data_IF_555865234598
#
_entry.id   IF_555865234598
#
_cell.length_a   1.000
_cell.length_b   1.000
_cell.length_c   1.000
_cell.angle_alpha   90.00
_cell.angle_beta   90.00
_cell.angle_gamma   90.00
#
_symmetry.space_group_name_H-M   'P 1'
#
loop_
_entity.id
_entity.type
_entity.pdbx_description
1 polymer ?
#
# COMPACT_ATOMS: atom_id res chain seq x y z
N UNK A 1 -16.99 -4.90 -4.99
CA UNK A 1 -18.86 -5.29 -4.51
C UNK A 1 -19.11 -4.82 -3.34
N UNK A 2 -18.95 -5.84 -2.78
CA UNK A 2 -19.24 -6.09 -1.09
C UNK A 2 -18.95 -4.68 -0.62
N UNK A 3 -17.78 -3.42 -0.45
CA UNK A 3 -17.97 -2.24 0.20
C UNK A 3 -19.11 -1.36 -0.64
N UNK A 4 -19.12 -1.48 -2.04
CA UNK A 4 -20.49 -0.91 -2.71
C UNK A 4 -21.46 -0.86 -2.33
N UNK A 5 -21.85 -2.25 -1.79
CA UNK A 5 -22.98 -3.00 -1.33
C UNK A 5 -23.15 -1.67 0.32
N UNK A 6 -22.15 -2.09 1.08
CA UNK A 6 -22.27 -1.67 2.31
C UNK A 6 -22.24 0.25 2.10
N UNK A 7 -21.57 0.80 1.52
CA UNK A 7 -21.95 2.00 1.03
C UNK A 7 -23.34 2.72 0.92
N UNK A 8 -24.14 2.07 -0.44
CA UNK A 8 -25.15 1.97 -0.41
C UNK A 8 -26.26 1.83 0.62
N UNK A 9 -25.85 0.64 1.59
CA UNK A 9 -27.14 0.49 2.31
C UNK A 9 -26.60 2.04 3.60
N UNK A 10 -25.58 2.46 3.88
CA UNK A 10 -25.47 3.52 4.63
C UNK A 10 -26.21 4.94 4.02
N UNK A 11 -26.91 4.55 3.19
CA UNK A 11 -27.53 5.79 2.30
C UNK A 11 -26.60 6.49 1.70
N UNK A 12 -25.34 6.16 1.73
CA UNK A 12 -24.29 7.34 0.81
C UNK A 12 -24.10 6.79 -0.83
N UNK A 13 -24.23 8.20 -1.20
CA UNK A 13 -25.14 7.72 -3.03
C UNK A 13 -23.42 7.95 -3.72
N UNK A 14 -23.06 6.77 -4.62
CA UNK A 14 -21.87 6.99 -5.92
C UNK A 14 -22.06 8.40 -6.36
N UNK A 15 -21.15 9.06 -6.32
CA UNK A 15 -20.94 10.13 -7.66
C UNK A 15 -20.01 9.31 -8.83
N UNK A 16 -21.22 9.37 -9.76
CA UNK A 16 -20.76 9.02 -11.36
C UNK A 16 -19.39 9.35 -11.94
N UNK A 17 -19.37 10.77 -11.45
CA UNK A 17 -18.56 11.85 -11.82
C UNK A 17 -17.25 11.56 -11.12
N UNK A 18 -17.14 11.39 -9.65
CA UNK A 18 -16.14 10.89 -9.16
C UNK A 18 -15.82 9.69 -9.15
N UNK A 19 -16.74 8.71 -9.30
CA UNK A 19 -16.34 6.82 -9.59
C UNK A 19 -17.41 6.45 -10.74
N UNK A 20 -16.56 6.81 -11.76
CA UNK A 20 -17.43 6.13 -12.96
C UNK A 20 -17.30 4.60 -13.24
N UNK A 21 -16.33 3.63 -12.84
CA UNK A 21 -16.47 2.51 -12.21
C UNK A 21 -17.63 2.24 -11.67
N UNK A 22 -18.15 2.49 -10.58
CA UNK A 22 -18.81 2.63 -9.25
C UNK A 22 -18.26 1.45 -8.17
N UNK A 23 -17.27 1.42 -8.06
CA UNK A 23 -16.44 0.97 -6.98
C UNK A 23 -16.81 1.20 -5.98
N UNK A 24 -17.49 2.31 -5.35
CA UNK A 24 -17.89 2.54 -4.17
C UNK A 24 -16.78 2.95 -2.83
N UNK A 25 -15.42 2.93 -3.36
CA UNK A 25 -14.85 3.10 -3.00
C UNK A 25 -14.28 4.76 -3.01
N UNK A 26 -13.85 5.77 -3.85
CA UNK A 26 -14.01 7.03 -3.94
C UNK A 26 -14.15 7.62 -3.18
N UNK A 27 -13.59 8.59 -2.77
CA UNK A 27 -14.44 9.68 -1.11
C UNK A 27 -14.88 10.70 -1.44
N UNK A 28 -14.69 12.10 -1.24
CA UNK A 28 -15.25 13.09 -1.94
C UNK A 28 -14.09 13.97 -1.79
N UNK A 29 -14.05 14.87 -2.87
CA UNK A 29 -13.00 15.92 -2.42
C UNK A 29 -13.09 16.61 -1.02
N UNK A 30 -13.83 17.41 -0.31
CA UNK A 30 -13.58 18.28 1.08
C UNK A 30 -14.80 17.82 1.86
N UNK A 31 -13.97 17.17 3.22
CA UNK A 31 -14.77 16.27 4.53
C UNK A 31 -13.74 16.95 5.29
N UNK A 32 -14.47 16.69 6.66
CA UNK A 32 -13.67 16.55 7.94
C UNK A 32 -12.30 15.99 8.26
N UNK A 33 -12.62 14.82 7.35
CA UNK A 33 -11.17 13.93 7.55
C UNK A 33 -10.36 14.24 5.95
N UNK A 34 -10.50 15.45 5.32
CA UNK A 34 -9.31 15.48 4.41
C UNK A 34 -8.51 16.59 5.23
N UNK A 35 -7.11 15.95 5.27
CA UNK A 35 -6.25 16.06 5.56
C UNK A 35 -5.02 16.89 4.44
N UNK A 36 -5.38 16.56 2.96
CA UNK A 36 -4.03 17.16 2.17
C UNK A 36 -5.15 17.15 0.73
N UNK A 37 -4.17 17.54 -0.23
CA UNK A 37 -4.54 17.46 -1.99
C UNK A 37 -4.63 16.17 -2.32
N UNK A 38 -5.34 15.98 -2.91
CA UNK A 38 -5.47 14.50 -3.63
C UNK A 38 -5.37 14.43 -4.86
N UNK A 39 -4.84 13.14 -5.75
CA UNK A 39 -5.28 13.35 -7.21
C UNK A 39 -6.54 12.51 -7.11
N UNK A 40 -7.31 12.24 -8.35
CA UNK A 40 -8.63 11.84 -8.12
C UNK A 40 -7.94 10.54 -9.31
N UNK A 41 -7.25 11.01 -10.63
CA UNK A 41 -6.80 10.07 -11.39
C UNK A 41 -6.21 8.85 -10.75
N UNK A 42 -5.12 9.19 -9.99
CA UNK A 42 -4.59 8.21 -9.12
C UNK A 42 -5.18 7.14 -8.26
N UNK A 43 -6.53 7.93 -7.64
CA UNK A 43 -7.41 7.39 -6.52
C UNK A 43 -8.08 6.22 -7.70
N UNK A 44 -8.50 7.10 -8.41
CA UNK A 44 -8.90 5.50 -9.62
C UNK A 44 -8.34 4.66 -10.41
N UNK A 45 -7.40 5.22 -10.32
CA UNK A 45 -6.08 4.38 -11.05
C UNK A 45 -5.87 3.16 -10.26
N UNK A 46 -5.78 3.48 -8.43
CA UNK A 46 -5.40 2.55 -7.30
C UNK A 46 -6.90 1.27 -7.42
N UNK A 47 -7.93 1.59 -7.62
CA UNK A 47 -9.14 0.42 -7.72
C UNK A 47 -8.77 -0.66 -9.25
N UNK A 48 -7.69 -0.47 -9.58
CA UNK A 48 -7.60 -1.36 -10.92
C UNK A 48 -6.87 -2.80 -9.96
N UNK A 49 -7.89 -4.14 -10.08
CA UNK A 49 -7.99 -5.10 -9.21
C UNK A 49 -6.00 -6.05 -9.69
N UNK A 50 -5.62 -5.62 -10.61
CA UNK A 50 -4.07 -6.05 -10.90
C UNK A 50 -3.82 -4.98 -10.08
N UNK A 51 -3.54 -4.25 -9.13
CA UNK A 51 -2.69 -3.99 -7.76
C UNK A 51 -2.54 -5.09 -7.07
N UNK A 52 -3.60 -6.37 -6.98
CA UNK A 52 -3.42 -7.38 -6.10
C UNK A 52 -2.21 -8.08 -6.29
N UNK A 53 -2.75 -8.56 -7.68
CA UNK A 53 -1.33 -9.43 -8.56
C UNK A 53 -0.29 -9.07 -8.18
N UNK A 54 -0.05 -7.42 -8.13
CA UNK A 54 1.42 -6.84 -8.57
C UNK A 54 2.22 -6.89 -6.87
N UNK A 55 0.83 -6.98 -5.91
CA UNK A 55 1.36 -7.24 -4.62
C UNK A 55 1.72 -8.69 -4.21
N UNK A 56 1.19 -9.57 -4.62
CA UNK A 56 1.88 -11.15 -4.80
C UNK A 56 2.84 -10.77 -5.71
N UNK A 57 3.29 -10.49 -6.54
CA UNK A 57 4.69 -10.11 -7.31
C UNK A 57 5.41 -9.45 -6.42
N UNK A 58 5.68 -8.66 -5.68
CA UNK A 58 6.63 -8.14 -5.07
C UNK A 58 6.72 -9.08 -3.36
N UNK A 59 5.33 -9.75 -2.98
CA UNK A 59 5.78 -10.36 -2.06
C UNK A 59 6.58 -11.62 -1.94
N UNK A 60 6.47 -12.25 -3.44
CA UNK A 60 6.99 -13.50 -4.03
C UNK A 60 8.67 -12.86 -4.02
N UNK A 61 9.24 -11.60 -4.63
CA UNK A 61 10.41 -10.96 -4.98
C UNK A 61 10.70 -10.65 -3.83
N UNK A 62 9.96 -10.33 -2.58
CA UNK A 62 10.90 -9.85 -0.93
C UNK A 62 11.10 -11.76 -0.66
N UNK A 63 10.53 -12.39 -0.83
CA UNK A 63 11.05 -14.07 -0.38
C UNK A 63 9.60 -14.37 0.70
N UNK A 64 8.82 -13.85 0.57
CA UNK A 64 8.16 -14.05 1.87
C UNK A 64 6.98 -15.98 1.62
N UNK A 65 7.02 -16.00 2.86
CA UNK A 65 6.33 -17.49 2.41
C UNK A 65 5.31 -17.66 3.73
N UNK A 66 4.48 -18.54 3.33
CA UNK A 66 3.37 -18.80 4.20
C UNK A 66 3.50 -18.78 5.72
N UNK A 67 2.94 -18.07 6.16
CA UNK A 67 2.88 -18.01 7.99
C UNK A 67 3.41 -16.63 8.14
N UNK A 68 4.70 -16.03 7.21
CA UNK A 68 5.14 -15.29 7.47
C UNK A 68 4.33 -13.55 8.22
N UNK A 69 5.21 -12.89 8.98
CA UNK A 69 4.15 -11.81 9.66
C UNK A 69 4.77 -10.43 9.14
N UNK A 70 3.60 -9.64 8.57
CA UNK A 70 4.14 -8.30 7.67
C UNK A 70 3.44 -7.04 8.44
N UNK A 71 4.14 -6.31 8.71
CA UNK A 71 3.61 -4.80 9.30
C UNK A 71 3.36 -3.94 8.06
N UNK A 72 2.06 -3.32 8.59
CA UNK A 72 1.42 -2.51 7.50
C UNK A 72 0.91 -1.41 7.75
N UNK A 73 1.55 -0.60 7.49
CA UNK A 73 0.92 0.94 8.16
C UNK A 73 0.60 1.76 6.94
N UNK A 74 -1.01 2.06 7.32
CA UNK A 74 -1.79 2.90 6.10
C UNK A 74 -2.43 3.99 5.97
N UNK A 75 -2.41 5.46 5.15
CA UNK A 75 -3.86 6.18 5.52
C UNK A 75 -4.22 5.65 4.94
N UNK A 76 -5.85 6.67 5.37
CA UNK A 76 -7.13 6.65 4.51
C UNK A 76 -6.66 7.33 3.03
N UNK A 77 -5.90 7.12 2.67
CA UNK A 77 -5.63 8.14 1.32
C UNK A 77 -5.87 7.11 0.46
N UNK A 78 -5.68 5.88 0.16
CA UNK A 78 -5.76 4.58 -0.75
C UNK A 78 -6.40 3.71 -0.10
N UNK A 79 -7.56 3.36 -0.27
CA UNK A 79 -8.43 2.29 0.51
C UNK A 79 -7.95 0.84 -0.41
N UNK A 80 -8.34 1.11 -1.51
CA UNK A 80 -8.02 0.28 -2.84
C UNK A 80 -6.79 -0.32 -2.64
N UNK A 81 -6.02 -0.12 -2.29
CA UNK A 81 -4.54 -0.62 -2.15
C UNK A 81 -4.08 -1.22 -0.88
N UNK A 82 -5.18 -1.16 -0.07
CA UNK A 82 -5.34 -1.89 1.23
C UNK A 82 -5.92 -2.88 0.98
N UNK A 83 -7.37 -2.87 0.44
CA UNK A 83 -8.19 -3.91 0.03
C UNK A 83 -6.78 -5.23 -0.57
N UNK A 84 -6.59 -4.29 -1.92
CA UNK A 84 -5.49 -5.19 -2.77
C UNK A 84 -3.92 -5.73 -1.70
N UNK A 85 -3.85 -4.79 -0.75
CA UNK A 85 -2.49 -5.39 -0.34
C UNK A 85 -3.22 -6.91 0.86
N UNK A 86 -4.28 -6.70 1.70
CA UNK A 86 -4.90 -7.61 2.58
C UNK A 86 -5.48 -9.13 1.48
N UNK A 87 -5.72 -8.44 0.15
CA UNK A 87 -6.02 -10.11 -0.47
C UNK A 87 -5.01 -10.35 -1.09
N UNK A 88 -3.34 -10.14 -1.22
CA UNK A 88 -2.41 -10.58 -1.67
C UNK A 88 -1.70 -11.30 -0.67
N UNK A 89 -2.16 -10.97 0.64
CA UNK A 89 -1.34 -11.28 1.98
C UNK A 89 -2.86 -12.60 2.26
N UNK A 90 -3.95 -12.64 2.23
CA UNK A 90 -4.68 -13.79 2.29
C UNK A 90 -3.87 -15.07 1.33
N UNK A 91 -3.89 -14.33 -0.12
CA UNK A 91 -3.59 -15.48 -1.12
C UNK A 91 -2.41 -16.29 -0.53
N UNK A 92 -1.46 -15.46 -0.31
CA UNK A 92 -0.15 -15.99 0.40
C UNK A 92 0.32 -16.55 1.40
N UNK A 93 -1.34 -16.69 2.19
CA UNK A 93 -1.29 -17.44 3.43
C UNK A 93 -0.73 -16.10 4.64
N UNK A 94 -0.29 -15.31 4.77
CA UNK A 94 0.35 -14.20 5.30
C UNK A 94 -0.16 -13.45 6.40
N UNK A 95 0.73 -13.55 7.25
CA UNK A 95 0.09 -12.61 8.90
C UNK A 95 0.17 -11.47 8.90
N UNK A 96 -0.69 -10.57 8.27
CA UNK A 96 -0.69 -9.00 8.61
C UNK A 96 -1.19 -8.55 9.98
N UNK A 97 -0.12 -7.48 10.04
CA UNK A 97 -0.43 -6.07 11.21
C UNK A 97 -0.92 -5.74 10.96
N UNK A 98 -1.74 -4.65 10.97
CA UNK A 98 -2.06 -3.38 10.03
C UNK A 98 -2.97 -2.23 11.29
N UNK A 99 -2.28 -1.28 11.32
CA UNK A 99 -1.99 0.08 11.62
C UNK A 99 -2.73 0.99 10.99
N UNK A 100 -3.86 1.37 11.06
CA UNK A 100 -4.65 2.47 10.37
C UNK A 100 -4.26 4.22 10.71
N UNK A 101 -3.84 5.01 10.32
CA UNK A 101 -4.97 6.67 10.30
C UNK A 101 -5.69 6.61 9.58
N UNK A 102 -6.90 7.66 10.37
CA UNK A 102 -8.07 7.84 9.60
C UNK A 102 -7.96 8.86 9.02
N UNK A 103 -7.02 10.18 9.25
CA UNK A 103 -7.01 11.19 7.62
C UNK A 103 -6.96 10.67 6.61
N UNK A 104 -7.38 11.04 5.72
CA UNK A 104 -7.40 10.93 4.26
C UNK A 104 -7.07 11.91 3.46
N UNK A 105 -6.02 11.92 2.42
CA UNK A 105 -6.33 12.96 1.29
C UNK A 105 -7.38 12.57 0.52
N UNK A 106 -7.70 14.40 -0.28
CA UNK A 106 -9.29 14.09 -1.24
C UNK A 106 -9.29 12.56 -2.00
N UNK A 107 -10.97 11.97 -2.03
CA UNK A 107 -10.80 10.85 -2.96
C UNK A 107 -10.84 9.74 -2.19
N UNK A 108 -9.96 9.62 -1.12
CA UNK A 108 -9.53 8.71 0.10
C UNK A 108 -11.09 8.48 0.83
N UNK A 109 -10.68 7.44 1.44
CA UNK A 109 -11.71 7.10 2.97
C UNK A 109 -11.80 7.88 3.64
N UNK A 110 -12.22 9.32 3.22
CA UNK A 110 -12.57 10.18 3.67
C UNK A 110 -14.13 10.69 4.19
N UNK A 111 -15.11 10.04 4.27
CA UNK A 111 -16.20 10.09 4.19
C UNK A 111 -16.17 9.96 5.92
N UNK A 112 -17.10 10.60 7.24
CA UNK A 112 -16.81 10.15 8.44
C UNK A 112 -17.62 8.68 8.49
N UNK A 113 -18.72 8.97 7.65
CA UNK A 113 -19.97 7.77 8.33
C UNK A 113 -19.47 6.48 7.16
N UNK A 114 -17.61 6.73 6.47
CA UNK A 114 -17.55 5.49 5.68
C UNK A 114 -16.28 5.28 5.57
N UNK A 115 -15.41 5.36 6.41
CA UNK A 115 -14.23 5.38 7.06
C UNK A 115 -13.45 3.86 6.07
N UNK A 116 -12.30 3.68 6.21
CA UNK A 116 -11.78 1.81 5.87
C UNK A 116 -12.22 1.45 6.95
N UNK A 117 -12.63 1.41 8.10
CA UNK A 117 -12.87 0.74 9.06
C UNK A 117 -14.61 0.22 8.67
N UNK A 118 -15.21 0.79 8.37
CA UNK A 118 -16.35 0.38 7.78
C UNK A 118 -16.15 -0.43 6.38
N UNK A 119 -15.22 -0.28 5.54
CA UNK A 119 -15.15 -1.05 4.16
C UNK A 119 -14.49 -2.70 4.90
N UNK A 120 -13.76 -2.55 6.02
CA UNK A 120 -12.78 -3.27 6.04
C UNK A 120 -13.74 -4.68 7.06
N UNK A 121 -14.91 -3.84 7.88
CA UNK A 121 -15.64 -4.36 8.73
C UNK A 121 -17.04 -5.20 7.80
N UNK A 122 -17.33 -4.99 6.81
CA UNK A 122 -18.23 -5.14 5.78
C UNK A 122 -17.53 -6.27 5.09
N UNK A 123 -15.98 -5.98 4.91
CA UNK A 123 -15.58 -7.31 4.08
C UNK A 123 -15.13 -8.42 4.94
N UNK A 124 -15.16 -8.06 6.34
CA UNK A 124 -15.01 -9.50 7.57
C UNK A 124 -16.53 -10.05 7.66
N UNK A 125 -17.68 -9.13 8.10
CA UNK A 125 -19.07 -10.02 7.73
C UNK A 125 -18.99 -11.30 6.77
N UNK A 126 -18.55 -10.53 5.89
CA UNK A 126 -18.86 -11.51 4.28
C UNK A 126 -17.85 -12.76 4.19
N UNK A 127 -16.81 -12.70 5.30
CA UNK A 127 -15.98 -13.35 5.52
C UNK A 127 -14.71 -13.59 3.92
N UNK A 128 -14.71 -12.58 3.54
CA UNK A 128 -13.55 -12.28 2.40
C UNK A 128 -12.15 -11.72 3.03
N UNK A 129 -12.00 -10.85 3.50
CA UNK A 129 -10.99 -10.62 4.58
C UNK A 129 -11.18 -11.16 6.05
N UNK A 130 -9.97 -12.15 6.27
CA UNK A 130 -10.24 -12.47 7.99
C UNK A 130 -9.06 -11.73 8.75
N UNK A 131 -9.09 -10.37 8.56
CA UNK A 131 -8.06 -9.44 9.33
C UNK A 131 -8.46 -7.97 9.94
N UNK A 132 -7.87 -8.02 10.52
CA UNK A 132 -8.74 -6.69 11.91
C UNK A 132 -7.83 -5.26 11.66
N UNK A 133 -7.95 -4.23 12.84
CA UNK A 133 -6.99 -3.45 12.73
C UNK A 133 -6.21 -3.78 13.78
N UNK A 134 -5.23 -3.92 13.85
CA UNK A 134 -4.16 -4.05 15.15
C UNK A 134 -4.18 -2.46 15.92
N UNK A 135 -4.16 -1.67 15.19
CA UNK A 135 -4.26 -0.49 16.32
C UNK A 135 -5.04 1.18 14.80
N UNK A 136 -5.48 2.23 15.59
CA UNK A 136 -5.88 3.39 14.80
C UNK A 136 -5.36 4.31 15.35
N UNK A 137 -5.21 5.51 14.28
CA UNK A 137 -4.62 6.87 15.03
C UNK A 137 -5.31 7.64 14.23
N UNK A 138 -5.41 9.36 14.47
CA UNK A 138 -6.43 10.49 13.67
C UNK A 138 -5.61 10.46 12.38
N UNK A 139 -4.23 9.84 12.09
CA UNK A 139 -4.18 10.73 10.61
C UNK A 139 -3.69 12.49 10.60
N UNK A 140 -4.01 13.18 9.60
CA UNK A 140 -3.81 14.57 9.78
C UNK A 140 -2.17 14.92 9.81
N UNK A 141 -1.75 15.93 9.90
CA UNK A 141 -0.02 16.34 10.06
C UNK A 141 0.14 15.83 11.89
N UNK A 142 1.15 15.09 11.59
CA UNK A 142 1.85 14.56 12.70
C UNK A 142 1.16 13.57 12.94
N UNK A 143 0.29 12.98 12.70
CA UNK A 143 -0.81 11.92 13.00
C UNK A 143 -1.69 12.79 14.22
N UNK A 144 -1.59 13.81 13.77
CA UNK A 144 -2.58 14.29 15.47
C UNK A 144 -3.86 14.84 15.17
N UNK A 145 -4.37 14.81 13.95
CA UNK A 145 -5.41 15.68 13.39
C UNK A 145 -5.44 17.25 13.15
N UNK A 146 -3.98 17.57 13.19
CA UNK A 146 -3.71 18.91 12.68
C UNK A 146 -3.94 19.06 11.27
N UNK A 147 -4.07 20.60 10.79
CA UNK A 147 -3.66 20.90 9.91
C UNK A 147 -4.93 20.56 8.67
N UNK A 148 -6.03 20.24 9.62
CA UNK A 148 -7.57 20.03 8.80
C UNK A 148 -8.09 21.23 7.81
N UNK A 149 -8.81 20.69 6.85
CA UNK A 149 -10.03 21.92 6.33
C UNK A 149 -10.83 22.67 7.15
N UNK A 150 -11.49 21.59 7.84
CA UNK A 150 -12.91 22.23 9.20
C UNK A 150 -12.16 22.66 10.62
N UNK A 151 -12.68 23.04 10.70
CA UNK A 151 -12.66 23.69 12.52
C UNK A 151 -13.51 22.46 13.36
N UNK A 152 -14.09 21.76 13.21
CA UNK A 152 -14.82 20.81 14.01
C UNK A 152 -14.25 19.34 13.28
N UNK A 153 -13.11 19.39 12.26
CA UNK A 153 -12.46 17.68 11.89
C UNK A 153 -11.58 16.62 13.16
N UNK A 154 -11.20 17.13 13.57
CA UNK A 154 -10.79 17.07 15.28
C UNK A 154 -11.52 16.15 15.84
N UNK A 155 -12.75 17.02 16.07
CA UNK A 155 -13.86 16.64 17.42
C UNK A 155 -14.24 15.33 16.27
N UNK A 156 -14.60 15.05 15.27
CA UNK A 156 -15.10 14.51 14.38
C UNK A 156 -14.08 12.66 14.36
N UNK A 157 -13.05 13.24 14.49
CA UNK A 157 -12.30 11.65 14.01
C UNK A 157 -11.52 11.25 15.08
N UNK A 158 -11.28 12.22 16.76
CA UNK A 158 -11.77 11.59 17.74
C UNK A 158 -12.79 10.63 17.97
N UNK A 159 -14.75 11.19 17.57
CA UNK A 159 -15.55 10.34 17.86
C UNK A 159 -15.39 8.89 17.06
N UNK A 160 -15.13 8.73 15.89
CA UNK A 160 -14.59 7.81 14.71
C UNK A 160 -13.35 6.31 15.24
N UNK A 161 -12.43 7.51 15.71
CA UNK A 161 -11.51 6.47 16.54
C UNK A 161 -11.86 6.09 17.70
N UNK A 162 -12.56 6.43 18.60
CA UNK A 162 -13.17 6.47 19.89
C UNK A 162 -14.38 5.06 19.67
N UNK A 163 -15.07 5.44 18.36
CA UNK A 163 -16.10 3.90 18.47
C UNK A 163 -15.64 3.52 17.44
N UNK A 164 -14.29 3.16 16.90
CA UNK A 164 -13.86 1.66 16.10
C UNK A 164 -13.83 0.55 17.00
N UNK A 165 -13.61 0.58 17.91
CA UNK A 165 -13.03 -0.69 19.45
C UNK A 165 -12.07 -0.76 18.91
N UNK A 166 -10.91 -0.19 18.30
CA UNK A 166 -9.87 -0.71 18.05
C UNK A 166 -8.73 0.06 19.21
N UNK A 167 -7.48 -0.44 19.13
CA UNK A 167 -6.84 0.10 19.97
C UNK A 167 -6.38 1.20 19.76
N UNK A 168 -6.51 2.47 19.89
CA UNK A 168 -6.04 3.70 20.27
C UNK A 168 -4.21 3.76 19.78
N UNK A 169 -3.83 4.98 18.94
CA UNK A 169 -2.32 5.27 18.66
C UNK A 169 -2.37 6.64 19.46
N UNK A 170 -2.11 7.34 20.18
CA UNK A 170 -2.05 8.68 20.86
C UNK A 170 -0.97 8.97 21.56
N UNK A 171 -0.30 9.75 20.63
CA UNK A 171 1.42 9.92 20.93
C UNK A 171 1.69 11.24 21.03
N UNK A 172 2.65 12.15 21.74
CA UNK A 172 2.87 13.74 22.44
C UNK A 172 3.80 14.38 20.82
N UNK A 173 4.29 13.09 20.08
CA UNK A 173 5.82 13.77 19.36
C UNK A 173 5.46 12.64 18.39
N UNK A 174 6.29 12.76 16.98
CA UNK A 174 6.13 11.86 16.17
C UNK A 174 7.06 10.74 16.39
N UNK A 175 8.35 11.07 17.02
CA UNK A 175 9.07 10.02 17.18
C UNK A 175 8.59 8.87 18.19
N UNK A 176 7.91 9.16 19.32
CA UNK A 176 6.88 8.37 20.12
C UNK A 176 5.89 8.06 19.57
N UNK A 177 5.32 8.16 18.35
CA UNK A 177 4.62 7.66 17.74
C UNK A 177 4.26 6.22 16.81
N UNK A 178 6.19 6.94 16.41
CA UNK A 178 7.01 5.81 15.29
C UNK A 178 7.43 4.44 16.26
N UNK A 179 7.49 4.85 17.64
CA UNK A 179 8.46 4.20 18.99
C UNK A 179 7.41 2.96 19.03
N UNK A 180 6.49 3.90 19.65
CA UNK A 180 4.51 3.04 19.94
C UNK A 180 4.32 2.16 18.53
N UNK A 181 4.12 2.65 17.54
CA UNK A 181 4.03 1.45 16.22
C UNK A 181 4.81 0.18 15.91
N UNK A 182 6.21 0.49 16.43
CA UNK A 182 7.12 -0.25 16.64
C UNK A 182 6.86 -1.79 17.38
N UNK A 183 6.40 -0.92 18.66
CA UNK A 183 6.44 -1.47 19.69
C UNK A 183 5.11 -2.49 19.48
N UNK A 184 4.15 -2.15 19.44
CA UNK A 184 3.01 -2.50 18.78
C UNK A 184 2.93 -3.69 17.69
N UNK A 185 4.03 -3.71 16.71
CA UNK A 185 4.27 -5.22 15.86
C UNK A 185 4.84 -5.41 16.29
N UNK A 186 6.09 -5.41 16.94
CA UNK A 186 6.71 -6.50 17.54
C UNK A 186 5.71 -7.17 18.71
N UNK A 187 5.48 -6.45 19.88
CA UNK A 187 4.01 -7.44 20.50
C UNK A 187 2.85 -7.98 20.04
N UNK A 188 2.74 -7.76 18.85
CA UNK A 188 1.47 -8.87 18.13
C UNK A 188 1.72 -9.61 17.35
N UNK A 189 3.35 -9.53 17.04
CA UNK A 189 3.43 -10.70 16.21
C UNK A 189 3.88 -12.35 17.02
N UNK A 190 3.92 -11.83 18.62
CA UNK A 190 4.32 -13.00 19.20
C UNK A 190 5.73 -13.91 19.29
N UNK A 191 6.57 -13.22 18.83
CA UNK A 191 8.39 -13.47 18.92
C UNK A 191 8.27 -13.81 17.41
N UNK A 192 7.39 -14.28 16.26
CA UNK A 192 8.24 -14.19 14.78
C UNK A 192 8.53 -12.83 14.31
N UNK A 193 9.25 -12.90 13.79
CA UNK A 193 9.97 -11.83 12.95
C UNK A 193 9.47 -11.65 12.19
N UNK A 194 9.39 -9.94 12.17
CA UNK A 194 8.68 -9.11 10.82
C UNK A 194 9.52 -8.95 9.66
N UNK A 195 8.82 -9.71 8.37
CA UNK A 195 9.25 -10.24 6.93
C UNK A 195 9.45 -9.14 6.33
N UNK A 196 8.68 -8.20 6.17
CA UNK A 196 8.46 -6.88 5.54
C UNK A 196 7.36 -5.70 6.18
N UNK A 197 7.50 -4.37 5.66
CA UNK A 197 7.16 -3.65 6.16
C UNK A 197 6.22 -2.88 4.32
N UNK A 198 5.02 -2.23 4.66
CA UNK A 198 4.43 -2.23 3.70
C UNK A 198 3.77 -0.63 4.50
N UNK A 199 4.34 0.26 3.38
CA UNK A 199 3.66 1.85 3.71
C UNK A 199 2.33 1.83 2.65
N UNK A 200 1.85 2.61 2.97
CA UNK A 200 0.30 3.21 2.21
C UNK A 200 -0.31 4.39 2.26
N UNK A 201 0.11 4.94 1.22
CA UNK A 201 -0.08 6.81 1.57
C UNK A 201 1.09 7.37 2.22
N UNK A 202 0.74 8.32 2.57
CA UNK A 202 1.68 9.35 3.10
C UNK A 202 1.64 9.87 4.81
N UNK A 203 0.95 8.86 5.40
CA UNK A 203 1.16 8.96 7.03
C UNK A 203 2.33 9.32 7.31
N UNK A 204 2.69 10.40 8.13
CA UNK A 204 3.84 11.10 8.86
C UNK A 204 4.46 9.93 9.54
N UNK A 205 3.99 8.98 10.21
CA UNK A 205 4.72 7.58 11.11
C UNK A 205 5.15 7.11 10.02
N UNK A 206 4.44 6.74 9.47
CA UNK A 206 5.11 5.41 8.47
C UNK A 206 6.29 5.93 7.26
N UNK A 207 5.60 7.57 6.69
CA UNK A 207 6.96 7.78 5.77
C UNK A 207 7.81 8.40 6.39
N UNK A 208 7.90 9.34 6.84
CA UNK A 208 9.13 10.52 7.66
C UNK A 208 8.74 11.69 7.57
N UNK A 209 9.27 12.65 8.24
CA UNK A 209 9.43 13.76 8.42
C UNK A 209 10.98 14.21 7.96
N UNK A 210 11.59 13.74 7.02
CA UNK A 210 12.84 14.02 6.31
C UNK A 210 12.81 14.23 4.73
N UNK A 211 14.03 14.97 4.76
CA UNK A 211 14.11 15.00 3.16
C UNK A 211 14.40 13.99 2.36
N UNK A 212 15.25 12.91 3.04
CA UNK A 212 15.17 11.43 2.76
C UNK A 212 14.07 10.44 2.49
N UNK A 213 12.71 10.98 3.35
CA UNK A 213 11.34 10.48 3.09
C UNK A 213 11.12 11.01 1.68
N UNK A 214 10.78 12.09 0.94
CA UNK A 214 10.48 12.81 0.05
C UNK A 214 10.81 11.60 -1.60
N UNK A 215 12.19 11.45 -1.26
CA UNK A 215 13.17 10.80 -2.42
C UNK A 215 12.91 9.62 -2.11
N UNK A 216 12.15 8.55 -1.44
CA UNK A 216 11.87 6.98 -1.06
C UNK A 216 11.30 6.81 -2.25
N UNK A 217 12.19 5.78 -2.70
CA UNK A 217 11.61 4.52 -3.88
C UNK A 217 10.36 4.20 -3.59
N UNK A 218 9.76 4.34 -4.66
CA UNK A 218 8.04 3.50 -4.89
C UNK A 218 8.20 1.91 -5.00
N UNK A 219 7.53 1.12 -4.61
CA UNK A 219 7.08 -0.25 -4.85
C UNK A 219 8.33 -0.72 -3.95
N UNK A 220 8.57 -1.84 -4.62
CA UNK A 220 9.58 -3.15 -3.67
C UNK A 220 10.77 -2.56 -3.40
N UNK A 221 10.90 -2.17 -1.98
CA UNK A 221 12.73 -1.66 -1.98
C UNK A 221 13.70 -2.97 -1.24
N UNK A 222 14.72 -3.45 -1.13
CA UNK A 222 15.41 -4.39 -0.84
C UNK A 222 16.37 -3.85 -0.44
N UNK A 223 17.19 -2.63 -1.76
CA UNK A 223 18.18 -2.19 -1.09
C UNK A 223 18.04 -0.43 -1.40
N UNK A 224 17.44 0.26 0.00
CA UNK A 224 16.63 1.48 0.17
C UNK A 224 18.02 2.79 0.19
N UNK A 225 17.51 4.07 0.02
CA UNK A 225 18.54 4.92 0.26
C UNK A 225 19.23 5.12 1.75
N UNK A 226 20.04 6.26 1.73
CA UNK A 226 20.97 6.62 3.13
C UNK A 226 20.23 6.91 4.19
N UNK A 227 19.90 5.82 4.81
CA UNK A 227 18.86 5.94 6.58
C UNK A 227 19.25 7.31 7.17
N UNK A 228 18.11 8.30 6.82
CA UNK A 228 18.55 9.78 7.81
C UNK A 228 19.03 9.26 9.11
N UNK A 229 19.63 10.06 9.77
CA UNK A 229 19.77 9.69 11.20
C UNK A 229 18.92 10.91 11.52
N UNK A 230 17.64 11.03 12.02
CA UNK A 230 16.87 11.79 12.95
C UNK A 230 15.91 10.62 12.89
N UNK A 231 15.41 11.26 14.45
CA UNK A 231 14.28 10.42 15.16
C UNK A 231 12.75 10.10 14.76
N UNK A 232 12.44 10.80 13.68
CA UNK A 232 11.17 11.27 13.01
C UNK A 232 11.30 11.09 11.44
N UNK A 233 12.67 9.91 11.24
CA UNK A 233 13.09 9.21 10.10
C UNK A 233 11.60 8.45 9.25
N UNK A 234 10.51 8.01 10.41
CA UNK A 234 9.50 7.28 10.39
C UNK A 234 9.93 5.35 9.96
N UNK A 235 8.65 4.66 10.01
CA UNK A 235 8.65 3.40 10.02
C UNK A 235 9.36 2.96 8.73
N UNK A 236 9.18 3.44 7.46
CA UNK A 236 9.82 2.84 5.89
C UNK A 236 11.29 2.78 6.80
N UNK A 237 12.35 3.75 7.24
CA UNK A 237 13.28 3.87 7.24
C UNK A 237 14.18 3.16 9.22
N UNK A 238 12.95 2.65 10.03
CA UNK A 238 13.05 2.02 10.75
C UNK A 238 13.39 0.57 10.24
N UNK A 239 12.38 -0.21 9.39
CA UNK A 239 12.36 -1.45 8.91
C UNK A 239 13.58 -1.72 8.05
N UNK A 240 13.94 -0.63 7.02
CA UNK A 240 14.64 -0.22 6.54
C UNK A 240 16.08 -0.78 7.35
N UNK A 241 16.28 -0.18 8.42
CA UNK A 241 17.78 -0.03 9.26
C UNK A 241 17.71 -1.72 9.71
N UNK A 242 16.66 -2.17 9.91
CA UNK A 242 16.72 -4.07 10.32
C UNK A 242 16.46 -4.57 8.88
N UNK A 243 17.08 -4.13 8.14
CA UNK A 243 17.35 -5.19 6.64
C UNK A 243 16.01 -5.78 5.96
N UNK A 244 14.80 -5.35 6.57
CA UNK A 244 13.62 -5.70 6.35
C UNK A 244 12.89 -4.90 5.16
N UNK A 245 12.63 -5.72 3.83
CA UNK A 245 12.13 -5.50 2.92
C UNK A 245 11.06 -4.39 2.61
N UNK A 246 10.80 -3.37 1.92
CA UNK A 246 9.60 -2.00 2.20
C UNK A 246 9.37 -2.25 0.83
N UNK A 247 7.73 -2.24 1.16
CA UNK A 247 6.94 -1.60 -0.12
C UNK A 247 6.04 -0.78 0.17
N UNK A 248 6.18 0.51 -0.64
CA UNK A 248 6.05 1.55 -0.49
C UNK A 248 5.20 2.47 -1.52
N UNK A 249 3.87 2.49 -1.41
CA UNK A 249 3.00 2.36 -2.10
C UNK A 249 2.19 4.44 -2.43
N UNK A 250 2.85 5.01 -2.71
CA UNK A 250 2.33 6.48 -2.85
C UNK A 250 2.19 7.03 -3.95
N UNK A 251 3.37 6.95 -5.15
CA UNK A 251 2.74 7.75 -6.13
C UNK A 251 2.16 6.58 -7.55
N UNK A 252 0.76 6.64 -7.38
CA UNK A 252 0.46 5.46 -7.90
C UNK A 252 0.37 5.58 -9.54
N UNK A 253 0.61 6.80 -9.89
CA UNK A 253 0.61 6.88 -11.51
C UNK A 253 2.15 6.34 -11.68
N UNK A 254 3.11 6.41 -10.97
CA UNK A 254 4.40 6.18 -11.57
C UNK A 254 4.54 4.33 -11.13
N UNK A 255 4.13 3.47 -9.84
CA UNK A 255 3.38 2.41 -9.70
C UNK A 255 2.66 1.32 -10.85
N UNK A 256 1.98 2.16 -11.27
CA UNK A 256 0.71 1.52 -12.49
C UNK A 256 1.95 1.90 -13.84
N UNK A 257 2.86 2.69 -14.34
CA UNK A 257 3.62 3.04 -15.43
C UNK A 257 4.91 1.84 -15.58
N UNK A 258 5.54 1.90 -14.08
CA UNK A 258 6.36 1.01 -14.20
C UNK A 258 5.84 -0.48 -14.07
N UNK A 259 4.69 -0.86 -13.82
CA UNK A 259 4.16 -2.14 -13.83
C UNK A 259 3.29 -2.25 -15.20
N UNK A 260 3.05 -1.62 -16.01
CA UNK A 260 2.44 -2.06 -17.46
C UNK A 260 0.73 -2.44 -17.42
N UNK A 261 0.87 -1.56 -16.06
CA UNK A 261 -1.12 -1.08 -15.39
C UNK A 261 -1.64 0.36 -16.45
N UNK A 262 -3.00 0.17 -16.75
CA UNK A 262 -3.02 1.58 -16.84
C UNK A 262 -3.80 2.60 -16.08
N UNK A 263 -3.52 3.97 -16.48
CA UNK A 263 -3.89 5.07 -15.59
C UNK A 263 -5.11 5.29 -16.11
N UNK A 264 -6.08 5.62 -14.93
CA UNK A 264 -7.33 5.62 -14.69
C UNK A 264 -8.34 4.85 -15.74
N UNK A 265 -8.37 3.45 -15.54
CA UNK A 265 -8.93 2.60 -16.76
C UNK A 265 -10.64 2.64 -16.36
N UNK A 266 -11.10 3.08 -17.57
CA UNK A 266 -12.65 2.95 -17.53
C UNK A 266 -13.05 2.36 -18.79
N UNK A 267 -13.70 1.35 -19.14
CA UNK A 267 -13.81 0.51 -17.60
C UNK A 267 -12.60 -0.34 -16.60
N UNK A 268 -12.57 -0.94 -15.94
CA UNK A 268 -11.58 -1.09 -14.77
C UNK A 268 -11.56 -2.78 -16.03
N UNK A 269 -10.20 -2.95 -15.82
CA UNK A 269 -9.51 -4.07 -16.97
C UNK A 269 -10.04 -4.95 -16.01
N UNK A 270 -10.16 -6.30 -16.94
CA UNK A 270 -10.37 -7.57 -16.13
C UNK A 270 -9.70 -8.54 -16.02
N UNK A 271 -10.03 -9.18 -14.41
CA UNK A 271 -9.38 -9.81 -13.88
C UNK A 271 -8.48 -10.68 -14.49
N UNK A 272 -7.13 -10.91 -14.10
CA UNK A 272 -6.03 -11.72 -15.78
C UNK A 272 -5.49 -11.04 -16.89
N UNK A 273 -5.84 -9.82 -16.96
CA UNK A 273 -5.22 -9.09 -18.07
C UNK A 273 -4.32 -7.93 -17.60
N UNK A 274 -3.25 -7.68 -18.27
CA UNK A 274 -2.47 -6.94 -18.22
C UNK A 274 -0.83 -7.63 -17.57
N UNK A 275 0.45 -6.82 -17.71
CA UNK A 275 1.61 -6.99 -17.89
C UNK A 275 1.92 -7.71 -16.53
N UNK A 276 1.49 -7.40 -15.39
CA UNK A 276 1.61 -8.22 -13.97
C UNK A 276 1.57 -9.25 -13.98
N UNK A 277 0.62 -10.12 -15.12
CA UNK A 277 0.11 -11.13 -15.16
C UNK A 277 1.50 -12.68 -15.74
N UNK A 278 1.94 -11.69 -16.81
CA UNK A 278 3.18 -12.25 -17.72
C UNK A 278 4.04 -12.12 -16.99
N UNK A 279 5.26 -13.28 -17.47
CA UNK A 279 6.56 -13.48 -17.39
C UNK A 279 7.50 -13.77 -18.62
N UNK A 280 8.25 -12.62 -19.21
CA UNK A 280 8.84 -13.24 -20.35
C UNK A 280 9.75 -14.21 -19.44
N UNK A 281 9.83 -15.42 -19.81
CA UNK A 281 10.86 -16.79 -19.57
C UNK A 281 11.64 -17.32 -20.51
N UNK A 282 12.82 -16.66 -20.62
CA UNK A 282 14.23 -16.87 -21.64
C UNK A 282 14.49 -18.55 -21.28
N UNK A 283 14.70 -19.65 -22.43
CA UNK A 283 15.06 -21.10 -22.44
C UNK A 283 16.13 -20.40 -22.18
N UNK A 284 17.23 -20.84 -20.79
CA UNK A 284 18.05 -20.75 -20.45
C UNK A 284 19.12 -21.76 -21.70
N UNK A 285 18.63 -22.75 -21.70
CA UNK A 285 18.98 -23.62 -23.02
C UNK A 285 19.31 -23.03 -24.07
N UNK A 286 18.14 -22.81 -24.81
CA UNK A 286 17.97 -22.17 -26.21
C UNK A 286 19.37 -20.86 -26.40
N UNK A 287 19.29 -20.34 -25.00
CA UNK A 287 20.44 -18.60 -24.91
C UNK A 287 21.83 -19.56 -25.38
N UNK A 288 21.85 -20.57 -24.52
CA UNK A 288 23.60 -21.43 -24.10
C UNK A 288 23.52 -21.88 -25.43
N UNK A 289 22.83 -22.38 -26.16
CA UNK A 289 22.67 -23.19 -27.56
C UNK A 289 23.26 -22.16 -28.69
N UNK A 290 21.98 -20.82 -28.50
CA UNK A 290 22.50 -19.92 -29.88
C UNK A 290 23.73 -19.16 -29.63
N UNK A 291 24.42 -18.89 -28.25
CA UNK A 291 25.95 -18.44 -28.37
C UNK A 291 26.92 -19.13 -28.45
N UNK A 292 26.38 -20.85 -28.17
CA UNK A 292 27.64 -21.98 -28.90
C UNK A 292 28.08 -21.64 -30.39
N UNK A 293 26.35 -21.54 -31.14
CA UNK A 293 26.72 -22.21 -32.57
C UNK A 293 27.80 -20.22 -32.68
N UNK A 294 27.31 -19.38 -32.29
CA UNK A 294 28.15 -17.79 -32.86
C UNK A 294 29.43 -18.29 -32.43
N UNK A 295 29.59 -18.75 -31.14
CA UNK A 295 31.44 -19.11 -30.82
C UNK A 295 32.10 -19.93 -31.78
N UNK A 296 31.59 -21.03 -32.19
CA UNK A 296 31.69 -21.85 -33.05
C UNK A 296 32.27 -21.45 -34.78
N UNK A 297 30.87 -20.76 -34.66
CA UNK A 297 30.80 -20.27 -36.56
C UNK A 297 32.21 -18.92 -36.43
N UNK A 298 32.17 -18.12 -35.12
CA UNK A 298 33.61 -17.30 -35.00
C UNK A 298 34.77 -18.13 -35.15
N UNK A 299 34.80 -19.27 -34.26
CA UNK A 299 36.31 -19.90 -34.29
C UNK A 299 36.25 -20.78 -35.91
N UNK A 300 35.88 -21.18 -36.28
CA UNK A 300 35.75 -21.55 -37.69
C UNK A 300 35.57 -20.48 -38.78
N UNK A 301 35.58 -19.10 -39.04
CA UNK A 301 35.49 -18.03 -39.71
C UNK A 301 36.85 -17.61 -39.46
N UNK A 302 37.91 -17.81 -37.67
CA UNK A 302 39.18 -17.19 -37.39
C UNK A 302 39.87 -18.21 -37.71
N UNK A 303 39.69 -19.20 -37.86
CA UNK A 303 40.92 -20.77 -38.40
C UNK A 303 41.11 -20.35 -40.05
N UNK A 304 39.89 -19.91 -40.45
CA UNK A 304 40.22 -19.76 -41.91
C UNK A 304 40.81 -18.75 -42.70
N UNK A 305 40.77 -17.14 -41.29
CA UNK A 305 41.53 -16.39 -41.59
C UNK A 305 43.04 -16.61 -42.01
N UNK A 306 43.32 -17.26 -40.40
CA UNK A 306 44.73 -17.85 -40.09
C UNK A 306 45.58 -19.08 -41.47
N UNK A 307 44.83 -19.67 -42.46
CA UNK A 307 45.14 -20.34 -43.47
C UNK A 307 45.37 -19.76 -44.96
#
# INVERSE_FOLDING_TARGET
EVIKEERLKRNISLDIGLDPNQTGIIGKEYTQLTTTLGNLEAKRTSTNPAFAALLVKYFKEANLKKGDVIAIGVSGSFPALIVATLSAARVLELEPLLIYSIGSSEYGANIPEFTFVQMLDSLNEKNIIPYKLLAISMGGYLDQGEGMFYSDSQDTIKKIVQSSGTLVIDADSLEENILQRMQLYRAASNGKAIKAFVNIGGATPNYGNTNASITYPNGLVINGPKIPDHPERGLIFEYQKLGIPIIHLLNIRDLAVKSGLPIDPIPLPEIGEGEVYWRIAYNKYIIILVIGIEFLYLFWVLKIRHQ
#
